data_IF_458480391208
#
_entry.id   IF_458480391208
#
_cell.length_a   1.000
_cell.length_b   1.000
_cell.length_c   1.000
_cell.angle_alpha   90.00
_cell.angle_beta   90.00
_cell.angle_gamma   90.00
#
_symmetry.space_group_name_H-M   'P 1'
#
loop_
_entity.id
_entity.type
_entity.pdbx_description
1 polymer ?
#
# COMPACT_ATOMS: atom_id res chain seq x y z
N UNK A 1 7.24 2.41 18.22
CA UNK A 1 6.85 1.48 17.22
C UNK A 1 6.36 2.60 15.90
N UNK A 2 7.07 2.47 14.73
CA UNK A 2 6.07 4.04 14.22
C UNK A 2 5.06 2.55 13.41
N UNK A 3 4.05 3.55 12.89
CA UNK A 3 3.16 3.02 12.36
C UNK A 3 2.83 3.08 10.89
N UNK A 4 1.95 2.64 10.17
CA UNK A 4 1.81 2.61 8.73
C UNK A 4 1.17 4.61 8.60
N UNK A 5 1.22 5.04 9.11
CA UNK A 5 0.41 6.46 9.17
C UNK A 5 2.34 7.49 9.07
N UNK A 6 2.94 7.14 10.12
CA UNK A 6 4.04 7.26 9.99
C UNK A 6 5.00 6.93 8.61
N UNK A 7 5.03 5.89 8.15
CA UNK A 7 5.10 5.51 6.73
C UNK A 7 4.65 6.30 5.69
N UNK A 8 3.31 6.93 5.46
CA UNK A 8 2.41 7.76 4.54
C UNK A 8 3.04 9.09 5.14
N UNK A 9 3.29 9.47 6.03
CA UNK A 9 3.93 10.84 6.26
C UNK A 9 4.72 11.53 5.88
N UNK A 10 6.12 10.52 5.77
CA UNK A 10 7.38 10.73 5.21
C UNK A 10 7.39 10.97 3.55
N UNK A 11 6.34 10.63 2.60
CA UNK A 11 6.43 11.16 1.88
C UNK A 11 4.88 12.59 1.66
N UNK A 12 5.38 13.53 2.94
CA UNK A 12 4.76 14.86 2.83
C UNK A 12 5.45 15.75 1.95
N UNK A 13 5.18 16.58 1.19
CA UNK A 13 5.71 17.58 0.30
C UNK A 13 5.05 18.71 0.50
N UNK A 14 5.89 19.71 0.77
CA UNK A 14 5.46 21.56 1.70
C UNK A 14 4.62 22.16 0.42
N UNK A 15 5.04 21.60 -0.58
CA UNK A 15 4.82 22.41 -1.91
C UNK A 15 3.61 21.87 -2.52
N UNK A 16 3.14 20.70 -1.46
CA UNK A 16 1.73 20.30 -2.21
C UNK A 16 1.14 20.04 -1.14
N UNK A 17 1.45 20.37 0.14
CA UNK A 17 0.76 20.36 1.90
C UNK A 17 -0.41 18.61 1.66
N UNK A 18 -1.77 18.47 2.01
CA UNK A 18 -1.90 17.28 1.87
C UNK A 18 -2.15 16.62 1.13
N UNK A 19 -2.41 17.53 -0.23
CA UNK A 19 -2.62 16.46 -1.65
C UNK A 19 -1.16 15.49 -1.52
N UNK A 20 -0.15 15.87 -0.82
CA UNK A 20 1.08 14.64 -0.91
C UNK A 20 0.63 13.73 -0.34
N UNK A 21 -0.26 13.42 0.91
CA UNK A 21 -0.49 12.42 1.65
C UNK A 21 -1.80 11.69 1.16
N UNK A 22 -2.73 12.56 0.45
CA UNK A 22 -3.86 11.71 -0.50
C UNK A 22 -3.17 10.72 -1.27
N UNK A 23 -1.84 11.60 -2.34
CA UNK A 23 -1.02 10.60 -2.89
C UNK A 23 -0.76 9.46 -2.53
N UNK A 24 0.59 9.23 -1.70
CA UNK A 24 0.78 8.33 -0.69
C UNK A 24 -0.03 7.45 -0.30
N UNK A 25 -1.31 7.73 0.31
CA UNK A 25 -2.27 6.71 0.44
C UNK A 25 -2.90 5.93 -0.83
N UNK A 26 -2.99 6.62 -1.82
CA UNK A 26 -3.45 6.75 -3.22
C UNK A 26 -2.53 5.17 -3.48
N UNK A 27 -1.34 5.59 -3.55
CA UNK A 27 -0.26 5.16 -4.85
C UNK A 27 -0.28 3.50 -3.74
N UNK A 28 0.22 3.64 -2.59
CA UNK A 28 0.55 2.62 -1.67
C UNK A 28 -0.28 2.12 -0.85
N UNK A 29 -1.59 2.54 -0.53
CA UNK A 29 -2.47 1.77 -0.08
C UNK A 29 -4.14 1.22 -1.05
N UNK A 30 -4.73 2.24 -1.65
CA UNK A 30 -5.36 2.09 -2.40
C UNK A 30 -5.47 1.21 -3.57
N UNK A 31 -4.43 1.44 -4.32
CA UNK A 31 -3.94 0.33 -5.65
C UNK A 31 -3.71 -0.85 -4.84
N UNK A 32 -3.04 -1.11 -3.98
CA UNK A 32 -2.93 -2.73 -3.32
C UNK A 32 -4.37 -3.13 -3.00
N UNK A 33 -5.47 -2.84 -2.38
CA UNK A 33 -6.77 -2.97 -2.15
C UNK A 33 -7.51 -3.25 -3.20
N UNK A 34 -7.19 -2.14 -4.58
CA UNK A 34 -7.71 -2.24 -5.91
C UNK A 34 -7.60 -3.33 -6.47
N UNK A 35 -6.09 -3.92 -6.78
CA UNK A 35 -5.67 -4.84 -7.27
C UNK A 35 -5.95 -6.44 -6.15
N UNK A 36 -5.68 -6.08 -5.25
CA UNK A 36 -6.39 -7.42 -4.50
C UNK A 36 -7.63 -7.50 -4.62
N UNK A 37 -8.72 -6.44 -4.87
CA UNK A 37 -10.27 -6.93 -5.21
C UNK A 37 -10.18 -7.53 -6.46
N UNK A 38 -9.74 -6.77 -7.40
CA UNK A 38 -9.74 -7.67 -8.63
C UNK A 38 -9.15 -8.72 -8.88
N UNK A 39 -8.40 -9.43 -8.22
CA UNK A 39 -7.71 -10.63 -8.34
C UNK A 39 -8.34 -11.83 -7.09
N UNK A 40 -9.70 -11.19 -7.02
CA UNK A 40 -10.37 -11.63 -5.87
C UNK A 40 -9.86 -12.09 -4.21
N UNK A 41 -9.04 -12.13 -3.90
CA UNK A 41 -7.83 -12.00 -3.05
C UNK A 41 -8.70 -11.54 -1.67
N UNK A 42 -9.79 -10.21 -1.88
CA UNK A 42 -10.23 -9.35 -0.85
C UNK A 42 -11.87 -9.29 -1.96
N UNK A 43 -12.49 -9.27 -0.78
CA UNK A 43 -14.32 -9.07 -1.68
C UNK A 43 -15.02 -8.67 0.18
N UNK A 44 -16.64 -8.87 0.17
CA UNK A 44 -17.06 -8.63 1.23
C UNK A 44 -17.38 -9.14 1.85
N UNK A 45 -17.25 -8.82 3.62
CA UNK A 45 -17.12 -9.40 4.52
C UNK A 45 -15.37 -9.76 4.79
N UNK A 46 -14.50 -9.53 3.80
CA UNK A 46 -12.84 -9.81 4.31
C UNK A 46 -12.61 -8.42 4.68
N UNK A 47 -11.48 -8.95 6.28
CA UNK A 47 -11.00 -8.36 7.15
C UNK A 47 -9.50 -7.54 6.00
N UNK A 48 -9.31 -6.53 6.18
CA UNK A 48 -7.98 -6.26 5.88
C UNK A 48 -7.31 -5.71 6.91
N UNK A 49 -5.57 -6.15 7.09
CA UNK A 49 -5.10 -5.63 8.32
C UNK A 49 -3.77 -4.74 7.26
N UNK A 50 -3.41 -3.41 7.84
CA UNK A 50 -2.28 -2.99 6.81
C UNK A 50 -1.65 -2.36 7.88
N UNK A 51 0.03 -2.86 7.42
CA UNK A 51 1.08 -2.56 8.85
C UNK A 51 2.32 -2.06 7.68
N UNK A 52 3.37 -1.33 8.55
CA UNK A 52 4.61 -0.87 7.92
C UNK A 52 5.47 -1.67 8.62
N UNK A 53 6.62 -1.92 7.52
CA UNK A 53 8.10 -2.29 7.80
C UNK A 53 9.06 -1.34 7.44
N UNK A 54 9.93 -1.46 8.83
CA UNK A 54 10.84 -0.17 8.57
C UNK A 54 11.98 -1.00 8.42
N UNK A 55 12.70 -1.66 7.67
CA UNK A 55 13.77 -2.50 7.16
C UNK A 55 15.15 -1.11 7.97
N UNK A 56 16.34 -1.95 8.55
CA UNK A 56 17.39 -0.91 8.65
C UNK A 56 18.23 -0.54 7.44
N UNK A 57 18.14 -1.30 6.18
CA UNK A 57 18.67 -0.76 5.04
C UNK A 57 17.94 -0.64 4.15
N UNK A 58 16.62 0.15 3.88
CA UNK A 58 15.80 0.19 3.33
C UNK A 58 15.60 2.13 2.78
N UNK A 59 15.53 2.30 1.59
CA UNK A 59 15.54 4.17 1.63
C UNK A 59 13.78 4.64 2.57
N UNK A 60 13.32 3.19 2.27
CA UNK A 60 12.06 3.76 2.11
C UNK A 60 10.89 2.66 3.36
N UNK A 61 9.91 2.67 4.58
CA UNK A 61 9.22 2.11 4.97
C UNK A 61 8.11 0.83 3.77
N UNK A 62 8.05 -0.04 3.81
CA UNK A 62 7.38 -0.64 2.99
C UNK A 62 5.77 -1.19 3.82
N UNK A 63 4.86 -0.63 3.02
CA UNK A 63 3.38 -0.78 3.38
C UNK A 63 2.64 -1.91 2.89
N UNK A 64 2.58 -2.91 3.69
CA UNK A 64 2.02 -4.72 3.26
C UNK A 64 0.41 -4.68 3.67
N UNK A 65 -0.01 -5.77 3.45
CA UNK A 65 -1.39 -5.89 2.99
C UNK A 65 -1.38 -7.07 3.71
N UNK A 66 -2.45 -7.69 5.42
CA UNK A 66 -2.34 -9.09 5.31
C UNK A 66 -4.44 -9.16 5.28
N UNK A 67 -4.64 -10.20 5.04
CA UNK A 67 -6.10 -10.46 4.66
C UNK A 67 -6.82 -11.77 5.29
N UNK A 68 -7.86 -11.85 5.81
CA UNK A 68 -8.82 -12.29 6.10
C UNK A 68 -10.06 -12.80 5.54
N UNK A 69 -10.32 -13.85 5.14
CA UNK A 69 -11.63 -13.64 4.11
C UNK A 69 -12.57 -13.55 5.31
N UNK A 70 -13.84 -13.72 4.76
CA UNK A 70 -15.29 -13.66 5.49
C UNK A 70 -15.34 -15.32 6.10
N UNK A 71 -15.06 -15.82 7.08
CA UNK A 71 -15.64 -17.29 7.62
C UNK A 71 -14.35 -18.09 7.91
N UNK A 72 -13.15 -17.10 7.36
CA UNK A 72 -11.58 -17.80 7.59
C UNK A 72 -10.91 -17.54 9.16
N UNK A 73 -10.32 -17.48 9.97
CA UNK A 73 -9.96 -17.56 11.50
C UNK A 73 -8.64 -16.80 10.64
N UNK A 74 -7.76 -17.04 9.93
CA UNK A 74 -6.43 -16.44 9.61
C UNK A 74 -6.02 -15.68 8.75
N UNK A 75 -5.19 -14.78 9.22
CA UNK A 75 -4.64 -13.87 7.99
C UNK A 75 -3.64 -14.03 7.03
N UNK A 76 -3.67 -13.96 5.99
CA UNK A 76 -2.80 -14.48 4.52
C UNK A 76 -2.25 -13.03 4.07
N UNK A 77 -0.81 -13.16 3.68
CA UNK A 77 0.12 -12.07 3.57
C UNK A 77 0.15 -11.64 1.90
N UNK A 78 -0.42 -10.49 1.11
CA UNK A 78 -0.90 -11.10 0.06
C UNK A 78 0.95 -10.58 -0.59
N UNK A 79 1.65 -11.35 -0.75
CA UNK A 79 2.85 -11.34 -1.97
C UNK A 79 2.65 -10.19 -3.15
N UNK A 80 2.58 -8.91 -3.45
CA UNK A 80 2.82 -8.26 -4.57
C UNK A 80 4.13 -8.27 -5.04
N UNK A 81 4.40 -9.17 -5.81
CA UNK A 81 5.15 -9.16 -6.74
C UNK A 81 4.54 -8.06 -7.61
N UNK A 82 4.73 -6.76 -7.86
CA UNK A 82 4.06 -6.09 -8.92
C UNK A 82 5.93 -5.34 -9.40
N UNK A 83 5.83 -5.12 -10.39
CA UNK A 83 6.74 -3.88 -11.11
C UNK A 83 6.05 -2.70 -10.62
N UNK A 84 7.09 -2.02 -9.76
CA UNK A 84 7.07 -0.13 -9.67
C UNK A 84 6.50 0.43 -11.16
N UNK A 85 5.25 1.21 -11.10
CA UNK A 85 4.80 1.73 -12.54
C UNK A 85 6.03 3.03 -12.26
N UNK A 86 7.35 2.94 -12.24
CA UNK A 86 8.18 4.10 -12.57
C UNK A 86 8.30 4.54 -13.99
N UNK A 87 8.05 4.04 -14.58
CA UNK A 87 8.44 4.04 -16.09
C UNK A 87 7.00 3.92 -17.42
N UNK A 88 6.31 5.29 -16.83
CA UNK A 88 5.02 6.23 -17.95
C UNK A 88 5.27 7.04 -18.51
N UNK A 89 6.75 7.89 -17.91
CA UNK A 89 6.62 9.56 -18.78
C UNK A 89 7.71 9.24 -19.78
N UNK A 90 7.91 8.32 -20.33
CA UNK A 90 8.15 8.42 -21.76
C UNK A 90 7.79 8.16 -22.78
N UNK A 91 6.34 7.50 -22.74
CA UNK A 91 5.18 6.99 -23.91
C UNK A 91 4.77 7.95 -24.69
N UNK A 92 5.46 9.38 -24.75
CA UNK A 92 4.78 10.69 -25.52
C UNK A 92 5.99 11.46 -25.87
N UNK A 93 6.66 10.89 -26.41
CA UNK A 93 7.41 11.77 -27.81
C UNK A 93 6.69 11.93 -29.08
#
# INVERSE_FOLDING_TARGET
>A
MRGVESALADGYDVNYGARSIKYEVERRVVNQLAAAHEKGIIGKGSTVQIFALFPENAEAPEIKLKVRKSGVKDFIEIEQSWPSIKNLTSIFD
#
